data_IF_934304635353
#
_entry.id   IF_934304635353
#
_cell.length_a   1.000
_cell.length_b   1.000
_cell.length_c   1.000
_cell.angle_alpha   90.00
_cell.angle_beta   90.00
_cell.angle_gamma   90.00
#
_symmetry.space_group_name_H-M   'P 1'
#
loop_
_entity.id
_entity.type
_entity.pdbx_description
1 polymer ?
#
# COMPACT_ATOMS: atom_id res chain seq x y z
N UNK A 1 4.47 18.03 -8.78
CA UNK A 1 6.23 17.13 -8.27
C UNK A 1 5.45 16.04 -8.65
N UNK A 2 6.08 15.02 -9.21
CA UNK A 2 5.78 13.52 -9.09
C UNK A 2 5.93 13.28 -7.94
N UNK A 3 4.74 12.66 -7.11
CA UNK A 3 4.78 11.40 -6.13
C UNK A 3 4.48 10.18 -7.13
N UNK A 4 5.72 9.64 -6.99
CA UNK A 4 5.42 7.80 -8.01
C UNK A 4 5.09 6.46 -6.75
N UNK A 5 3.90 6.16 -7.06
CA UNK A 5 3.27 5.38 -6.54
C UNK A 5 2.87 5.69 -4.83
N UNK A 6 1.37 5.15 -5.09
CA UNK A 6 0.50 4.77 -3.62
C UNK A 6 0.80 4.33 -3.43
N UNK A 7 2.03 3.18 -3.06
CA UNK A 7 1.82 2.01 -2.36
C UNK A 7 4.25 2.25 -2.45
N UNK A 8 4.24 1.53 -1.20
CA UNK A 8 5.25 1.14 -0.98
C UNK A 8 6.35 0.73 -1.61
N UNK A 9 7.59 1.20 -1.41
CA UNK A 9 8.82 1.02 -2.73
C UNK A 9 8.52 1.52 -3.87
N UNK A 10 7.62 2.49 -4.31
CA UNK A 10 7.33 2.26 -5.52
C UNK A 10 7.96 4.57 -5.49
N UNK A 11 8.02 5.09 -4.54
CA UNK A 11 8.20 6.62 -4.25
C UNK A 11 9.74 6.79 -4.27
N UNK A 12 10.32 7.60 -5.04
CA UNK A 12 12.47 7.47 -4.04
C UNK A 12 12.44 7.90 -3.12
N UNK A 13 11.79 8.44 -2.04
CA UNK A 13 11.95 8.52 -0.76
C UNK A 13 11.59 7.56 -0.23
N UNK A 14 10.77 6.31 -0.27
CA UNK A 14 11.18 5.29 0.20
C UNK A 14 12.29 4.48 0.21
N UNK A 15 12.73 4.60 -1.33
CA UNK A 15 13.96 3.76 -1.71
C UNK A 15 15.46 4.37 -0.96
N UNK A 16 15.56 5.91 -0.59
CA UNK A 16 16.42 6.87 -0.07
C UNK A 16 16.71 5.85 1.16
N UNK A 17 15.35 5.76 2.04
CA UNK A 17 15.05 5.19 3.48
C UNK A 17 15.73 4.07 3.81
N UNK A 18 15.36 3.20 2.47
CA UNK A 18 16.37 1.80 2.61
C UNK A 18 17.52 1.76 2.65
N UNK A 19 18.23 2.16 1.43
CA UNK A 19 19.32 2.92 1.67
C UNK A 19 20.27 3.28 2.38
N UNK A 20 19.56 3.91 3.37
CA UNK A 20 19.85 4.34 4.50
C UNK A 20 20.28 3.24 5.74
N UNK A 21 19.22 2.69 5.47
CA UNK A 21 18.74 1.40 6.32
C UNK A 21 19.92 0.28 6.16
N UNK A 22 20.37 -0.04 4.89
CA UNK A 22 21.56 -0.90 4.86
C UNK A 22 22.54 -0.92 5.40
N UNK A 23 22.76 0.86 5.40
CA UNK A 23 24.29 0.98 5.42
C UNK A 23 24.34 1.04 7.22
N UNK A 24 23.21 1.31 7.92
CA UNK A 24 22.89 1.12 9.60
C UNK A 24 23.09 -0.34 10.17
N UNK A 25 22.56 -1.28 9.44
CA UNK A 25 22.23 -2.43 9.18
C UNK A 25 23.69 -3.27 9.00
N UNK A 26 24.45 -2.66 8.36
CA UNK A 26 25.51 -3.32 7.62
C UNK A 26 25.26 -4.76 7.26
N UNK A 27 24.44 -4.17 6.09
CA UNK A 27 24.02 -5.39 4.99
C UNK A 27 24.15 -4.57 3.92
N UNK A 28 23.99 -5.26 2.49
CA UNK A 28 24.42 -4.92 1.21
C UNK A 28 23.12 -4.23 0.76
N UNK A 29 21.95 -5.08 0.30
CA UNK A 29 20.66 -4.32 0.34
C UNK A 29 19.41 -4.99 1.19
N UNK A 30 18.96 -3.93 1.76
CA UNK A 30 17.67 -4.66 2.74
C UNK A 30 16.20 -4.42 2.03
N UNK A 31 16.35 -3.82 0.66
CA UNK A 31 15.31 -4.28 -0.46
C UNK A 31 15.48 -5.25 -1.41
N UNK A 32 16.25 -5.50 -2.15
CA UNK A 32 16.79 -6.06 -3.38
C UNK A 32 18.00 -6.93 -3.04
N UNK A 33 18.04 -7.51 -1.90
CA UNK A 33 19.69 -8.42 -1.07
C UNK A 33 20.04 -9.03 -2.89
N UNK A 34 21.67 -9.64 -2.78
CA UNK A 34 22.16 -10.30 -3.64
C UNK A 34 21.48 -12.04 -3.18
N UNK A 35 21.57 -11.79 -2.04
CA UNK A 35 21.16 -13.14 -1.35
C UNK A 35 20.21 -13.26 0.40
N UNK A 36 18.78 -13.44 -0.30
CA UNK A 36 17.65 -12.75 0.77
C UNK A 36 17.55 -13.73 2.02
N UNK A 37 17.92 -15.07 1.94
CA UNK A 37 18.18 -16.17 2.82
C UNK A 37 19.16 -15.75 4.08
N UNK A 38 20.67 -15.47 3.12
CA UNK A 38 21.35 -14.69 4.60
C UNK A 38 20.91 -13.48 4.55
N UNK A 39 20.19 -12.23 3.97
CA UNK A 39 19.91 -11.41 4.40
C UNK A 39 18.91 -11.59 5.67
N UNK A 40 18.05 -12.40 5.26
CA UNK A 40 17.14 -12.68 6.73
C UNK A 40 17.79 -13.32 7.80
N UNK A 41 19.14 -14.26 7.69
CA UNK A 41 19.70 -14.66 9.09
C UNK A 41 20.60 -13.52 9.82
N UNK A 42 21.18 -12.47 8.86
CA UNK A 42 21.94 -11.36 9.58
C UNK A 42 20.44 -10.21 10.29
N UNK A 43 19.29 -10.02 9.71
CA UNK A 43 17.84 -9.37 10.56
C UNK A 43 17.89 -9.81 11.82
N UNK A 44 17.95 -11.19 11.49
CA UNK A 44 17.29 -12.11 12.75
C UNK A 44 18.37 -12.55 13.94
N UNK A 45 19.71 -12.15 13.38
CA UNK A 45 20.44 -12.20 14.47
C UNK A 45 20.77 -10.69 15.90
N UNK A 46 19.58 -9.96 15.41
CA UNK A 46 19.39 -8.84 16.45
C UNK A 46 19.66 -7.59 15.86
N UNK A 47 20.64 -7.57 15.05
CA UNK A 47 20.51 -6.06 13.99
C UNK A 47 19.18 -5.81 13.66
N UNK A 48 18.06 -6.42 13.33
CA UNK A 48 16.41 -5.35 13.29
C UNK A 48 16.01 -5.14 14.50
N UNK A 49 16.27 -5.65 15.39
CA UNK A 49 15.80 -5.86 16.76
C UNK A 49 16.29 -4.76 17.26
N UNK A 50 17.93 -3.98 17.23
CA UNK A 50 18.27 -3.19 17.47
C UNK A 50 18.58 -2.21 16.88
N UNK A 51 17.77 -1.90 15.52
CA UNK A 51 17.49 -0.82 14.68
C UNK A 51 16.33 -0.43 15.42
N UNK A 52 14.96 -1.16 15.57
CA UNK A 52 13.98 -1.15 15.94
C UNK A 52 13.86 0.09 17.07
N UNK A 53 14.77 -0.37 18.53
CA UNK A 53 15.09 0.04 19.54
C UNK A 53 15.94 1.73 18.88
N UNK A 54 16.29 1.75 18.54
CA UNK A 54 17.17 2.99 18.41
C UNK A 54 16.20 3.73 17.61
N UNK A 55 15.23 3.46 16.78
CA UNK A 55 14.01 4.19 15.66
C UNK A 55 13.22 4.44 17.09
N UNK A 56 13.07 3.63 17.61
CA UNK A 56 11.54 4.05 18.89
C UNK A 56 12.35 4.99 19.73
N UNK A 57 13.59 4.70 20.49
CA UNK A 57 14.28 5.82 21.44
C UNK A 57 14.59 6.81 20.87
N UNK A 58 15.07 7.03 19.67
CA UNK A 58 15.27 8.36 18.96
C UNK A 58 16.52 8.83 18.82
N UNK A 59 17.52 7.72 18.66
CA UNK A 59 18.87 7.32 19.16
C UNK A 59 19.79 7.58 17.74
N UNK A 60 19.28 8.82 16.64
CA UNK A 60 20.00 9.05 15.60
C UNK A 60 20.15 10.77 15.62
N UNK A 61 21.01 11.21 15.48
CA UNK A 61 21.91 12.32 15.12
C UNK A 61 21.28 12.88 13.87
N UNK A 62 21.57 14.68 13.85
CA UNK A 62 20.89 15.07 12.82
C UNK A 62 21.38 14.91 11.61
N UNK A 63 22.59 14.10 11.24
CA UNK A 63 22.61 13.58 9.73
C UNK A 63 22.17 12.45 9.47
N UNK A 64 21.96 11.52 10.22
CA UNK A 64 21.60 10.72 9.95
C UNK A 64 20.40 10.33 9.62
N UNK A 65 18.79 9.24 9.96
CA UNK A 65 17.47 9.28 9.77
C UNK A 65 17.00 10.12 10.19
N UNK A 66 17.53 11.04 11.35
CA UNK A 66 16.42 12.34 11.60
C UNK A 66 15.82 13.18 10.45
N UNK A 67 16.49 13.19 9.56
CA UNK A 67 16.14 13.97 8.28
C UNK A 67 14.84 13.32 7.56
N UNK A 68 14.83 11.71 7.69
CA UNK A 68 13.33 11.48 7.65
C UNK A 68 12.45 11.23 8.94
N UNK A 69 11.41 11.22 8.52
CA UNK A 69 10.82 11.16 10.25
C UNK A 69 10.39 9.65 10.52
N UNK A 70 11.45 9.49 12.01
CA UNK A 70 12.11 8.16 12.31
C UNK A 70 10.41 7.32 12.51
N UNK A 71 9.47 7.76 12.28
CA UNK A 71 8.17 6.76 12.04
C UNK A 71 7.88 6.20 10.94
N UNK A 72 8.37 6.88 9.55
CA UNK A 72 8.07 6.69 8.29
C UNK A 72 9.25 4.93 8.03
N UNK A 73 10.07 5.93 8.97
CA UNK A 73 11.60 5.06 8.79
C UNK A 73 11.38 3.56 9.44
N UNK A 74 10.77 3.48 10.59
CA UNK A 74 10.08 1.92 11.41
C UNK A 74 9.36 1.69 10.76
N UNK A 75 8.11 2.11 9.62
CA UNK A 75 7.38 1.62 8.93
C UNK A 75 8.34 0.75 7.46
N UNK A 76 9.14 1.98 6.89
CA UNK A 76 9.58 0.68 5.57
C UNK A 76 10.82 -0.28 5.99
N UNK A 77 11.41 0.15 7.29
CA UNK A 77 12.30 -0.98 8.09
C UNK A 77 11.35 -2.13 7.82
N UNK A 78 9.98 -2.32 8.67
CA UNK A 78 9.18 -3.03 9.09
C UNK A 78 8.64 -4.11 7.57
N UNK A 79 8.55 -3.00 6.49
CA UNK A 79 8.13 -3.40 5.35
C UNK A 79 8.92 -4.41 4.43
N UNK A 80 10.43 -3.95 4.54
CA UNK A 80 11.50 -4.48 4.40
C UNK A 80 12.09 -5.80 4.87
N UNK A 81 11.94 -5.81 6.48
CA UNK A 81 12.06 -7.20 6.70
C UNK A 81 11.32 -7.98 6.53
N UNK A 82 9.57 -7.64 6.28
CA UNK A 82 8.37 -8.67 6.37
C UNK A 82 9.11 -9.37 4.65
N UNK A 83 9.65 -8.10 3.28
CA UNK A 83 9.53 -9.00 2.48
C UNK A 83 10.33 -10.03 2.16
N UNK A 84 11.27 -10.05 3.33
CA UNK A 84 12.20 -11.53 3.53
C UNK A 84 11.94 -12.16 4.72
N UNK A 85 11.07 -11.90 5.34
CA UNK A 85 10.15 -13.16 6.20
C UNK A 85 11.39 -12.96 7.74
N UNK A 86 11.56 -11.81 7.92
CA UNK A 86 12.65 -11.48 9.31
C UNK A 86 11.78 -11.54 10.26
N UNK A 87 12.33 -11.88 11.62
CA UNK A 87 11.57 -12.09 13.27
C UNK A 87 11.36 -10.78 13.39
N UNK A 88 9.99 -10.13 13.74
CA UNK A 88 9.35 -9.30 14.11
C UNK A 88 8.72 -9.05 15.20
N UNK A 89 9.25 -8.45 16.73
CA UNK A 89 8.63 -9.04 18.00
C UNK A 89 7.43 -8.00 17.94
N UNK A 90 6.79 -8.64 18.88
CA UNK A 90 5.49 -8.00 19.32
C UNK A 90 5.30 -6.70 19.50
N UNK A 91 6.57 -6.36 20.54
CA UNK A 91 6.07 -5.14 20.93
C UNK A 91 6.71 -3.91 19.34
N UNK A 92 7.60 -4.61 18.36
CA UNK A 92 8.13 -3.42 17.44
C UNK A 92 7.05 -3.70 16.47
N UNK A 93 6.18 -4.86 16.34
CA UNK A 93 5.04 -4.82 15.63
C UNK A 93 3.69 -3.57 15.77
N UNK A 94 3.75 -3.63 17.23
CA UNK A 94 2.37 -2.89 17.83
C UNK A 94 3.33 -1.10 18.15
N UNK A 95 4.57 -0.92 17.95
CA UNK A 95 5.23 0.39 17.87
C UNK A 95 5.11 0.80 16.16
N UNK A 96 5.19 0.06 15.40
CA UNK A 96 4.38 0.08 14.00
C UNK A 96 3.19 0.56 13.38
N UNK A 97 2.34 -0.52 14.61
CA UNK A 97 1.11 0.04 14.15
C UNK A 97 0.51 1.25 14.74
N UNK A 98 1.41 1.78 15.81
CA UNK A 98 1.21 2.93 16.59
C UNK A 98 1.85 4.20 15.63
N UNK A 99 3.01 3.97 15.27
CA UNK A 99 3.49 4.82 13.97
C UNK A 99 2.49 5.27 12.78
N UNK A 100 2.00 4.27 12.42
CA UNK A 100 0.67 4.41 11.08
C UNK A 100 -0.47 5.27 11.64
N UNK A 101 -0.98 5.34 13.04
CA UNK A 101 -1.54 6.74 13.50
C UNK A 101 -0.89 8.15 13.30
N UNK A 102 0.20 8.06 12.98
CA UNK A 102 0.72 9.23 13.05
C UNK A 102 0.78 10.40 11.53
N UNK A 103 0.70 11.28 11.48
CA UNK A 103 1.29 11.67 10.52
C UNK A 103 2.33 11.73 9.69
N UNK A 104 2.07 10.68 9.10
CA UNK A 104 3.61 10.07 7.80
C UNK A 104 3.63 10.77 6.62
N UNK A 105 4.74 11.06 6.03
CA UNK A 105 4.65 11.52 4.80
C UNK A 105 5.02 10.29 3.85
N UNK A 106 3.55 9.62 3.59
CA UNK A 106 2.65 8.72 3.13
C UNK A 106 1.86 8.24 2.66
N UNK A 107 1.11 8.04 1.27
CA UNK A 107 0.07 7.74 0.96
C UNK A 107 -0.86 6.45 1.82
N UNK A 108 -2.35 6.95 1.96
CA UNK A 108 -3.40 6.25 3.02
C UNK A 108 -2.83 4.97 2.80
N UNK A 109 -3.28 4.60 1.06
CA UNK A 109 -3.53 3.12 0.52
C UNK A 109 -2.35 2.50 1.50
N UNK A 110 -1.04 2.62 1.35
CA UNK A 110 0.29 2.44 2.00
C UNK A 110 0.04 2.01 3.47
N UNK A 111 -0.27 2.57 4.49
CA UNK A 111 -0.68 2.64 5.20
C UNK A 111 -1.88 1.82 5.69
N UNK A 112 -2.77 1.48 4.95
CA UNK A 112 -3.97 0.66 5.11
C UNK A 112 -3.35 -0.64 4.71
N UNK A 113 -2.66 -0.76 3.48
CA UNK A 113 -1.74 -2.35 3.31
C UNK A 113 -0.87 -2.41 4.66
N UNK A 114 0.06 -1.52 5.28
CA UNK A 114 0.89 -2.23 6.37
C UNK A 114 0.62 -2.46 7.23
N UNK A 115 -0.89 -1.98 8.00
CA UNK A 115 -1.51 -2.20 8.95
C UNK A 115 -1.81 -3.45 8.75
N UNK A 116 -2.86 -3.96 7.38
CA UNK A 116 -3.38 -5.27 7.08
C UNK A 116 -1.71 -6.25 6.83
N UNK A 117 -0.58 -5.72 6.52
CA UNK A 117 0.46 -6.36 6.13
C UNK A 117 1.02 -6.87 8.01
N UNK A 118 0.76 -6.24 8.73
CA UNK A 118 1.62 -6.61 9.99
C UNK A 118 0.60 -7.22 10.57
N UNK A 119 -0.38 -7.66 10.64
CA UNK A 119 -1.93 -8.39 10.89
C UNK A 119 -1.89 -9.66 10.59
N UNK A 120 -1.56 -9.71 9.23
CA UNK A 120 -1.05 -11.07 8.88
C UNK A 120 0.04 -11.60 8.92
N UNK A 121 1.08 -10.98 8.58
CA UNK A 121 2.15 -11.71 8.73
C UNK A 121 2.80 -12.33 9.86
N UNK A 122 3.61 -13.56 9.59
CA UNK A 122 3.97 -14.63 10.32
C UNK A 122 5.71 -14.68 9.68
N UNK A 123 6.32 -14.67 11.10
CA UNK A 123 7.77 -14.60 11.20
C UNK A 123 8.24 -15.65 10.28
N UNK A 124 9.03 -15.78 9.46
CA UNK A 124 9.49 -16.47 8.15
C UNK A 124 9.44 -16.87 7.78
N UNK A 125 8.30 -16.15 7.19
CA UNK A 125 6.96 -16.23 5.61
C UNK A 125 7.13 -14.61 5.19
N UNK A 126 8.41 -14.79 3.94
CA UNK A 126 8.06 -13.47 3.30
C UNK A 126 6.54 -13.20 2.62
N UNK A 127 6.64 -11.72 2.91
CA UNK A 127 5.58 -10.94 2.53
C UNK A 127 5.91 -9.85 1.68
N UNK A 128 5.73 -9.95 0.76
CA UNK A 128 6.31 -8.51 -0.21
C UNK A 128 4.52 -7.51 -0.38
N UNK A 129 5.25 -6.23 0.01
CA UNK A 129 4.41 -5.66 0.21
C UNK A 129 4.43 -3.97 -1.26
N UNK A 130 5.03 -4.50 -2.02
CA UNK A 130 6.00 -3.44 -2.93
C UNK A 130 4.57 -3.82 -4.05
N UNK A 131 3.98 -4.54 -4.28
CA UNK A 131 3.16 -5.13 -5.32
C UNK A 131 3.82 -5.49 -6.80
N UNK A 132 3.91 -6.64 -7.43
CA UNK A 132 4.03 -7.03 -8.26
C UNK A 132 4.41 -6.19 -10.01
N UNK A 133 5.53 -5.69 -10.25
CA UNK A 133 5.66 -5.06 -11.14
C UNK A 133 4.84 -5.14 -12.56
N UNK A 134 4.46 -5.00 -13.37
CA UNK A 134 4.03 -4.86 -14.81
C UNK A 134 5.28 -6.29 -15.41
N UNK A 135 5.95 -6.10 -15.30
CA UNK A 135 6.87 -7.11 -15.78
C UNK A 135 7.29 -8.14 -15.18
N UNK A 136 7.19 -8.29 -14.32
CA UNK A 136 7.00 -10.03 -13.34
C UNK A 136 5.81 -10.74 -13.47
N UNK A 137 5.37 -10.20 -13.80
CA UNK A 137 3.48 -10.41 -13.86
C UNK A 137 4.01 -11.12 -15.68
N UNK A 138 4.36 -10.84 -16.30
CA UNK A 138 4.51 -11.13 -17.76
C UNK A 138 5.55 -12.36 -18.07
N UNK A 139 6.30 -13.01 -17.35
CA UNK A 139 7.73 -13.83 -17.21
C UNK A 139 7.04 -15.27 -16.67
N UNK A 140 6.12 -15.07 -15.48
CA UNK A 140 5.72 -16.09 -14.67
C UNK A 140 4.49 -16.79 -15.40
N UNK A 141 4.95 -18.40 -15.81
CA UNK A 141 4.51 -19.32 -16.58
C UNK A 141 3.07 -20.07 -15.71
N UNK A 142 3.51 -19.91 -14.52
CA UNK A 142 2.56 -20.95 -13.61
C UNK A 142 1.34 -19.88 -12.57
N UNK A 143 0.08 -18.96 -13.15
CA UNK A 143 -0.37 -18.03 -12.11
C UNK A 143 -0.46 -18.61 -11.23
N UNK A 144 -0.29 -17.96 -9.61
CA UNK A 144 -0.71 -18.69 -8.62
C UNK A 144 -2.04 -18.50 -8.53
N UNK A 145 -2.81 -19.58 -8.58
CA UNK A 145 -4.11 -19.67 -7.90
C UNK A 145 -4.38 -19.40 -5.89
N UNK A 146 -4.52 -18.20 -6.33
CA UNK A 146 -4.85 -17.25 -4.58
C UNK A 146 -3.50 -16.73 -4.28
N UNK A 147 -2.29 -16.04 -5.39
CA UNK A 147 -1.79 -14.93 -4.99
C UNK A 147 -1.00 -14.20 -6.36
N UNK A 148 -0.79 -13.23 -6.05
CA UNK A 148 -0.81 -11.75 -7.17
C UNK A 148 -2.28 -11.39 -8.14
N UNK A 149 -2.95 -10.69 -7.02
CA UNK A 149 -3.72 -9.43 -8.21
C UNK A 149 -3.83 -8.57 -6.38
N UNK A 150 -3.47 -7.11 -6.49
CA UNK A 150 -3.81 -6.06 -5.18
C UNK A 150 -4.98 -6.85 -4.13
N UNK A 151 -4.56 -6.49 -3.13
CA UNK A 151 -5.60 -6.64 -2.20
C UNK A 151 -6.74 -5.80 -2.39
N UNK A 152 -7.52 -6.03 -3.18
CA UNK A 152 -9.11 -6.06 -3.31
C UNK A 152 -9.41 -7.48 -4.06
N UNK A 153 -10.33 -8.27 -3.48
CA UNK A 153 -10.57 -9.17 -4.27
C UNK A 153 -11.64 -8.12 -5.29
N UNK A 154 -12.32 -9.20 -6.77
CA UNK A 154 -13.01 -8.37 -7.53
C UNK A 154 -14.53 -7.95 -6.93
N UNK A 155 -15.08 -8.87 -6.03
CA UNK A 155 -16.09 -8.54 -4.78
C UNK A 155 -15.92 -7.06 -3.97
N UNK A 156 -14.87 -6.88 -3.57
CA UNK A 156 -14.97 -5.60 -2.90
C UNK A 156 -14.46 -4.24 -4.02
N UNK A 157 -13.72 -4.42 -4.65
CA UNK A 157 -13.36 -3.43 -6.03
C UNK A 157 -14.87 -3.25 -6.28
N UNK A 158 -15.73 -4.02 -6.21
CA UNK A 158 -17.73 -3.15 -6.39
C UNK A 158 -17.43 -2.47 -5.30
N UNK A 159 -17.58 -2.44 -4.11
CA UNK A 159 -18.10 -1.61 -3.21
C UNK A 159 -17.38 0.03 -2.58
N UNK A 160 -16.27 0.40 -3.03
CA UNK A 160 -16.03 1.44 -2.51
C UNK A 160 -14.59 1.83 -3.12
N UNK A 161 -15.68 2.76 -4.69
CA UNK A 161 -15.06 3.91 -5.48
C UNK A 161 -15.51 4.82 -4.77
N UNK A 162 -14.79 5.89 -4.63
CA UNK A 162 -14.64 7.18 -4.33
C UNK A 162 -15.86 7.67 -6.13
N UNK A 163 -16.91 7.43 -6.08
CA UNK A 163 -17.69 7.95 -7.22
C UNK A 163 -17.37 9.73 -7.74
N UNK A 164 -16.25 9.61 -8.05
CA UNK A 164 -16.05 10.77 -9.81
C UNK A 164 -17.45 11.12 -10.03
N UNK A 165 -18.27 12.36 -9.55
CA UNK A 165 -19.43 12.34 -9.87
C UNK A 165 -19.09 12.53 -11.58
N UNK A 166 -19.45 11.34 -12.54
CA UNK A 166 -19.22 10.85 -13.71
C UNK A 166 -20.80 10.43 -14.54
N UNK A 167 -20.80 10.80 -15.66
CA UNK A 167 -21.92 10.49 -16.31
C UNK A 167 -21.77 8.86 -16.83
N UNK A 168 -22.68 8.35 -16.54
CA UNK A 168 -23.03 6.50 -16.61
C UNK A 168 -23.34 6.37 -18.32
N UNK A 169 -23.44 7.37 -18.81
CA UNK A 169 -23.65 7.40 -20.10
C UNK A 169 -22.02 7.91 -21.41
N UNK A 170 -21.52 8.77 -20.50
CA UNK A 170 -20.70 9.13 -21.75
C UNK A 170 -19.18 9.24 -20.70
N UNK A 171 -19.19 9.06 -19.31
CA UNK A 171 -17.81 9.32 -19.13
C UNK A 171 -17.76 9.84 -19.01
N UNK A 172 -17.98 11.43 -19.01
CA UNK A 172 -17.42 12.94 -18.54
C UNK A 172 -18.01 13.04 -17.31
N UNK A 173 -16.74 13.90 -16.43
CA UNK A 173 -17.10 14.16 -14.99
C UNK A 173 -17.73 15.69 -14.96
N UNK A 174 -18.44 15.92 -14.71
CA UNK A 174 -18.54 17.74 -14.22
C UNK A 174 -19.43 18.26 -13.08
N UNK A 175 -18.95 19.27 -12.66
CA UNK A 175 -19.81 20.03 -11.52
C UNK A 175 -20.94 19.73 -10.69
N UNK A 176 -21.44 19.27 -11.94
CA UNK A 176 -23.21 19.18 -11.67
C UNK A 176 -23.58 18.21 -12.81
N UNK A 177 -24.01 16.97 -12.31
CA UNK A 177 -24.69 16.01 -13.13
C UNK A 177 -25.76 15.55 -12.40
N UNK A 178 -26.99 14.96 -13.43
CA UNK A 178 -28.52 15.05 -12.87
C UNK A 178 -28.59 13.89 -12.33
N UNK A 179 -29.07 13.48 -11.46
CA UNK A 179 -29.66 12.19 -10.52
C UNK A 179 -30.40 11.76 -11.13
N UNK A 180 -30.62 9.93 -11.40
CA UNK A 180 -31.85 9.59 -11.19
C UNK A 180 -32.61 9.73 -10.71
N UNK A 181 -33.69 10.45 -11.76
CA UNK A 181 -35.13 10.95 -9.86
C UNK A 181 -35.86 9.47 -9.51
N UNK A 182 -35.69 8.18 -9.85
CA UNK A 182 -36.19 7.21 -9.16
C UNK A 182 -35.15 6.61 -8.02
N UNK A 183 -33.89 6.88 -8.53
CA UNK A 183 -33.13 5.42 -7.97
C UNK A 183 -31.72 6.41 -7.39
N UNK A 184 -31.62 7.56 -7.29
CA UNK A 184 -30.34 8.86 -7.81
C UNK A 184 -29.23 8.45 -7.09
N UNK A 185 -28.85 7.27 -7.66
CA UNK A 185 -27.90 6.19 -7.80
C UNK A 185 -27.22 6.70 -8.90
N UNK A 186 -27.45 6.73 -10.04
CA UNK A 186 -26.70 7.25 -11.17
C UNK A 186 -27.00 8.64 -11.64
N UNK A 187 -25.91 8.78 -12.50
CA UNK A 187 -25.62 10.28 -12.89
C UNK A 187 -25.64 10.68 -14.19
N UNK A 188 -25.91 11.72 -14.74
CA UNK A 188 -26.06 11.98 -16.30
C UNK A 188 -25.52 13.73 -16.36
N UNK A 189 -24.85 14.15 -17.40
CA UNK A 189 -24.56 15.24 -17.89
C UNK A 189 -25.97 15.81 -18.39
N UNK A 190 -26.59 15.21 -18.67
CA UNK A 190 -28.25 15.63 -19.34
C UNK A 190 -29.10 14.76 -19.87
N UNK A 191 -30.24 15.15 -19.92
CA UNK A 191 -31.59 14.17 -20.06
C UNK A 191 -31.69 13.71 -20.86
N UNK A 192 -30.34 13.88 -22.17
CA UNK A 192 -30.28 12.80 -23.55
C UNK A 192 -29.40 11.36 -22.82
N UNK A 193 -28.63 12.21 -22.19
CA UNK A 193 -27.26 10.62 -22.07
C UNK A 193 -28.17 9.51 -20.64
N UNK A 194 -29.17 10.52 -20.21
CA UNK A 194 -29.94 9.51 -19.11
C UNK A 194 -31.24 8.25 -20.23
N UNK A 195 -31.84 9.04 -20.98
CA UNK A 195 -32.51 8.66 -22.01
C UNK A 195 -31.70 7.65 -23.30
N UNK A 196 -30.39 7.57 -22.92
CA UNK A 196 -30.03 6.79 -24.36
C UNK A 196 -28.94 6.10 -22.79
N UNK A 197 -28.75 6.24 -21.95
CA UNK A 197 -28.44 5.16 -21.05
C UNK A 197 -29.71 4.00 -20.43
N UNK A 198 -30.88 4.95 -20.44
CA UNK A 198 -31.85 3.85 -20.21
C UNK A 198 -32.41 2.61 -20.05
N UNK A 199 -31.97 2.31 -21.25
CA UNK A 199 -32.05 0.89 -21.90
C UNK A 199 -31.44 -0.43 -21.10
N UNK A 200 -30.16 0.12 -20.43
CA UNK A 200 -28.99 -0.50 -19.51
C UNK A 200 -29.19 -0.34 -18.06
N UNK A 201 -29.69 1.01 -17.70
CA UNK A 201 -29.82 1.47 -16.54
C UNK A 201 -31.44 0.71 -15.77
N UNK A 202 -32.38 0.74 -16.58
CA UNK A 202 -34.09 0.21 -16.49
C UNK A 202 -34.01 -0.95 -15.34
N UNK A 203 -33.06 -2.12 -15.87
CA UNK A 203 -32.94 -3.54 -15.20
C UNK A 203 -32.43 -3.23 -13.97
N UNK A 204 -31.59 -2.54 -13.81
CA UNK A 204 -31.04 -2.56 -11.94
C UNK A 204 -31.62 -0.78 -11.43
N UNK A 205 -32.75 -0.27 -11.96
CA UNK A 205 -33.31 1.04 -11.34
C UNK A 205 -34.53 0.57 -10.31
N UNK A 206 -33.81 0.25 -8.80
CA UNK A 206 -34.88 0.35 -7.70
C UNK A 206 -34.88 1.52 -6.93
N UNK A 207 -36.03 2.03 -6.86
CA UNK A 207 -36.22 3.25 -6.07
C UNK A 207 -35.35 3.03 -4.34
N UNK A 208 -34.88 4.38 -4.22
CA UNK A 208 -34.33 4.81 -3.05
C UNK A 208 -35.33 4.75 -2.26
N UNK A 209 -35.28 4.06 -0.87
CA UNK A 209 -35.82 3.89 0.12
C UNK A 209 -36.45 5.16 1.11
#
# INVERSE_FOLDING_TARGET
MGFWGDRFFQSDRDLDIVCVLSEHLGVDDVYIPEDAEELRKELDSGKLEAEFRKLRDGAYTEEDLSFFNVKTTAVVLAAAAMRHGATISPDFRQYVKDSLNSRLEMHQPAKDDMATAIDIYRDGTPLDLAGMGLFELMDTVDRPKGGGVNILSPEIFTACEFVEDECSECGKGSDALLRCARCHKARYCNTECQKKAWKKHKPWCTPDA
#
